data_IF_265850643116
#
_entry.id   IF_265850643116
#
_cell.length_a   1.000
_cell.length_b   1.000
_cell.length_c   1.000
_cell.angle_alpha   90.00
_cell.angle_beta   90.00
_cell.angle_gamma   90.00
#
_symmetry.space_group_name_H-M   'P 1'
#
loop_
_entity.id
_entity.type
_entity.pdbx_description
1 polymer ?
#
# COMPACT_ATOMS: atom_id res chain seq x y z
N UNK A 1 3.53 -12.15 -2.15
CA UNK A 1 2.92 -10.80 -1.26
C UNK A 1 3.87 -9.55 -1.22
N UNK A 2 3.18 -8.79 -1.96
CA UNK A 2 4.11 -7.20 -2.41
C UNK A 2 3.96 -6.43 -0.97
N UNK A 3 4.97 -6.53 0.04
CA UNK A 3 4.63 -5.93 1.24
C UNK A 3 5.44 -4.31 1.45
N UNK A 4 6.75 -4.24 0.51
CA UNK A 4 7.33 -2.90 0.89
C UNK A 4 6.84 -1.98 0.61
N UNK A 5 7.24 -0.87 1.65
CA UNK A 5 6.69 0.40 1.68
C UNK A 5 7.30 1.18 2.87
N UNK A 6 7.39 2.50 2.45
CA UNK A 6 8.05 3.83 2.85
C UNK A 6 6.78 5.00 2.95
N UNK A 7 6.81 5.97 4.35
CA UNK A 7 6.06 7.24 4.21
C UNK A 7 6.93 8.46 4.75
N UNK A 8 6.36 9.01 4.07
CA UNK A 8 7.20 10.87 4.84
C UNK A 8 5.97 11.43 4.68
N UNK A 9 5.67 12.15 6.05
CA UNK A 9 4.44 13.10 5.72
C UNK A 9 4.91 14.54 6.39
N UNK A 10 4.46 15.22 4.80
CA UNK A 10 5.06 16.60 4.66
C UNK A 10 3.88 17.27 3.15
N UNK A 11 3.76 18.50 3.49
CA UNK A 11 2.94 19.41 2.50
C UNK A 11 3.96 19.29 0.86
N UNK A 12 3.01 19.06 0.06
CA UNK A 12 3.53 18.36 -1.47
C UNK A 12 4.76 19.28 -1.95
N UNK A 13 4.65 20.90 -1.35
CA UNK A 13 5.50 21.80 -2.08
C UNK A 13 6.97 21.53 -1.33
N UNK A 14 6.92 20.69 -0.36
CA UNK A 14 8.06 20.34 -0.01
C UNK A 14 8.87 19.06 -0.19
N UNK A 15 8.46 18.06 -0.79
CA UNK A 15 8.97 17.15 -1.48
C UNK A 15 10.32 17.38 -2.03
N UNK A 16 11.49 17.02 -2.14
CA UNK A 16 12.34 17.04 -3.26
C UNK A 16 12.27 16.07 -4.75
N UNK A 17 12.93 15.68 -5.53
CA UNK A 17 12.90 14.63 -6.78
C UNK A 17 13.13 13.63 -6.06
N UNK A 18 14.66 13.63 -5.09
CA UNK A 18 15.36 12.87 -4.71
C UNK A 18 13.71 11.68 -3.48
N UNK A 19 13.36 12.91 -2.75
CA UNK A 19 12.19 11.94 -2.23
C UNK A 19 11.03 11.16 -3.10
N UNK A 20 10.67 12.54 -3.63
CA UNK A 20 9.90 11.43 -4.71
C UNK A 20 10.22 10.24 -5.44
N UNK A 21 11.33 9.78 -5.96
CA UNK A 21 11.65 8.95 -6.55
C UNK A 21 12.14 7.79 -5.42
N UNK A 22 12.56 8.07 -4.64
CA UNK A 22 12.58 7.50 -3.57
C UNK A 22 11.23 6.07 -3.17
N UNK A 23 10.30 7.33 -2.56
CA UNK A 23 8.63 6.81 -2.28
C UNK A 23 8.47 5.83 -3.50
N UNK A 24 8.57 6.70 -4.66
CA UNK A 24 7.94 5.73 -6.50
C UNK A 24 8.88 4.63 -6.21
N UNK A 25 9.96 4.06 -6.32
CA UNK A 25 10.71 3.08 -6.58
C UNK A 25 10.26 2.05 -5.46
N UNK A 26 10.18 2.93 -3.94
CA UNK A 26 10.26 1.91 -3.35
C UNK A 26 8.29 1.03 -2.96
N UNK A 27 7.76 2.40 -2.99
CA UNK A 27 6.39 1.75 -2.82
C UNK A 27 5.81 1.28 -3.98
N UNK A 28 5.99 1.52 -5.06
CA UNK A 28 5.06 0.87 -6.48
C UNK A 28 5.95 0.42 -7.64
N UNK A 29 7.26 0.75 -7.80
CA UNK A 29 8.33 0.39 -8.53
C UNK A 29 8.66 -1.16 -8.24
N UNK A 30 8.99 -1.47 -6.80
CA UNK A 30 9.64 -2.32 -6.21
C UNK A 30 8.52 -3.73 -6.77
N UNK A 31 7.39 -3.37 -6.30
CA UNK A 31 6.43 -4.48 -6.44
C UNK A 31 6.04 -5.02 -7.96
N UNK A 32 6.06 -3.88 -8.75
CA UNK A 32 5.77 -3.71 -9.97
C UNK A 32 6.94 -4.55 -10.76
N UNK A 33 7.95 -4.14 -11.02
CA UNK A 33 8.94 -5.29 -11.51
C UNK A 33 9.37 -6.61 -10.70
N UNK A 34 8.98 -7.28 -9.51
CA UNK A 34 8.98 -8.36 -8.94
C UNK A 34 7.60 -8.68 -9.46
N UNK A 35 6.60 -8.20 -9.76
CA UNK A 35 5.54 -9.05 -10.41
C UNK A 35 5.84 -9.02 -12.02
N UNK A 36 6.29 -8.22 -12.43
CA UNK A 36 7.01 -8.85 -13.71
C UNK A 36 7.85 -9.71 -13.84
N UNK A 37 8.87 -9.94 -13.16
CA UNK A 37 10.22 -11.15 -13.07
C UNK A 37 9.59 -12.29 -12.19
N UNK A 38 8.05 -12.41 -11.72
CA UNK A 38 7.94 -13.45 -11.11
C UNK A 38 6.86 -14.23 -12.14
N UNK A 39 6.00 -13.31 -13.33
CA UNK A 39 5.41 -13.68 -13.79
C UNK A 39 5.12 -15.12 -14.75
N UNK A 40 6.56 -15.79 -15.14
CA UNK A 40 6.57 -16.89 -15.94
C UNK A 40 6.49 -17.56 -14.52
N UNK A 41 7.00 -17.81 -13.68
CA UNK A 41 6.76 -18.56 -12.30
C UNK A 41 5.53 -18.88 -11.95
N UNK A 42 4.96 -17.70 -11.94
CA UNK A 42 3.30 -17.56 -11.65
C UNK A 42 2.82 -18.59 -12.40
N UNK A 43 2.76 -18.22 -13.90
CA UNK A 43 2.09 -19.11 -14.88
C UNK A 43 2.67 -20.46 -15.11
N UNK A 44 3.76 -20.81 -14.87
CA UNK A 44 4.09 -22.33 -14.57
C UNK A 44 3.35 -22.97 -13.59
N UNK A 45 3.19 -22.33 -12.71
CA UNK A 45 2.93 -22.59 -10.92
C UNK A 45 1.32 -23.71 -11.73
N UNK A 46 0.39 -22.55 -12.68
CA UNK A 46 -0.71 -23.17 -12.80
C UNK A 46 -2.16 -22.55 -11.95
N UNK A 47 -1.58 -21.90 -10.57
CA UNK A 47 -2.59 -21.43 -9.81
C UNK A 47 -2.03 -19.80 -9.02
N UNK A 48 -1.28 -19.58 -9.86
CA UNK A 48 -0.88 -18.02 -9.07
C UNK A 48 -1.39 -17.15 -8.64
N UNK A 49 -0.63 -16.49 -7.55
CA UNK A 49 -1.51 -15.60 -6.62
C UNK A 49 -0.88 -14.95 -6.01
N UNK A 50 -1.07 -13.51 -6.53
CA UNK A 50 -0.08 -11.79 -6.06
C UNK A 50 -1.28 -11.10 -5.23
N UNK A 51 -0.98 -10.55 -3.82
CA UNK A 51 -1.17 -10.09 -2.92
C UNK A 51 -0.49 -8.53 -2.92
N UNK A 52 -0.89 -7.51 -2.65
CA UNK A 52 -0.32 -6.52 -2.46
C UNK A 52 -0.52 -5.60 -1.58
N UNK A 53 0.27 -5.31 -0.71
CA UNK A 53 -0.19 -4.15 0.48
C UNK A 53 -0.64 -2.95 -0.08
N UNK A 54 -1.30 -2.06 -0.49
CA UNK A 54 -1.82 -0.50 -0.82
C UNK A 54 -2.10 -0.11 0.75
N UNK A 55 -3.17 0.72 0.83
CA UNK A 55 -3.27 1.82 1.52
C UNK A 55 -5.03 2.17 1.35
N UNK A 56 -5.82 2.40 2.69
CA UNK A 56 -7.02 3.41 2.52
C UNK A 56 -6.92 4.43 1.63
N UNK A 57 -5.55 4.90 1.66
CA UNK A 57 -5.69 6.37 0.77
C UNK A 57 -5.45 6.86 -0.83
N UNK A 58 -5.31 5.17 -1.01
CA UNK A 58 -6.05 4.61 -2.09
C UNK A 58 -7.91 4.74 -2.48
N UNK A 59 -8.04 5.05 -1.38
CA UNK A 59 -10.05 5.05 -1.76
C UNK A 59 -10.28 6.63 -1.20
N UNK A 60 -9.96 7.15 -0.23
CA UNK A 60 -10.06 8.21 0.28
C UNK A 60 -8.95 9.29 1.10
N UNK A 61 -8.66 10.27 0.44
CA UNK A 61 -7.70 11.54 1.23
C UNK A 61 -7.86 11.35 2.81
N UNK A 62 -6.96 11.32 3.28
CA UNK A 62 -6.50 10.86 4.36
C UNK A 62 -5.29 11.85 5.44
N UNK A 63 -5.14 12.85 4.09
CA UNK A 63 -4.11 13.57 4.36
C UNK A 63 -2.68 13.27 5.39
N UNK A 64 -2.22 11.86 4.95
CA UNK A 64 -0.71 11.33 5.09
C UNK A 64 0.47 11.80 4.15
N UNK A 65 0.26 12.66 3.22
CA UNK A 65 1.24 12.95 2.11
C UNK A 65 0.57 12.55 0.82
N UNK A 66 0.44 13.28 0.00
CA UNK A 66 0.13 13.19 -1.56
C UNK A 66 0.94 12.28 -2.24
N UNK A 67 2.38 11.74 -1.96
CA UNK A 67 3.24 11.66 -2.98
C UNK A 67 2.60 10.07 -2.21
N UNK A 68 2.54 9.34 -1.28
CA UNK A 68 2.59 8.41 -0.39
C UNK A 68 1.17 7.80 -1.27
N UNK A 69 -0.28 8.40 -0.89
CA UNK A 69 -1.81 8.30 -1.85
C UNK A 69 -1.46 8.16 -2.87
N UNK A 70 -0.87 8.85 -3.22
CA UNK A 70 -0.45 8.32 -5.25
C UNK A 70 0.16 7.32 -5.51
N UNK A 71 1.35 6.19 -4.84
CA UNK A 71 2.56 5.77 -5.28
C UNK A 71 2.09 4.78 -4.29
N UNK A 72 1.93 4.27 -2.81
CA UNK A 72 1.83 3.44 -2.47
C UNK A 72 -0.24 2.68 -2.36
N UNK A 73 -0.71 3.50 -2.56
CA UNK A 73 -2.37 3.23 -2.45
C UNK A 73 -2.90 3.60 -3.70
N UNK A 74 -2.76 4.69 -4.34
CA UNK A 74 -3.76 5.02 -5.55
C UNK A 74 -2.70 3.78 -7.27
N UNK A 75 -1.71 4.05 -7.09
CA UNK A 75 -1.10 3.08 -8.23
C UNK A 75 -1.44 1.37 -7.72
N UNK A 76 -0.68 1.58 -6.74
CA UNK A 76 -1.10 -0.05 -6.27
C UNK A 76 -2.35 -0.56 -6.43
N UNK A 77 -3.18 0.51 -6.07
CA UNK A 77 -4.75 -0.36 -6.76
C UNK A 77 -5.07 -0.42 -7.96
N UNK A 78 -4.93 0.31 -8.34
CA UNK A 78 -4.82 -0.10 -10.34
C UNK A 78 -3.92 -0.98 -10.72
N UNK A 79 -3.04 -1.00 -10.55
CA UNK A 79 -1.81 -2.05 -11.23
C UNK A 79 -2.48 -3.33 -10.74
N UNK A 80 -3.50 -3.33 -9.25
CA UNK A 80 -4.08 -4.88 -8.76
C UNK A 80 -5.18 -5.23 -9.75
N UNK A 81 -5.99 -4.09 -10.34
CA UNK A 81 -7.01 -4.17 -10.88
C UNK A 81 -6.77 -4.80 -12.03
N UNK A 82 -5.63 -4.36 -13.12
CA UNK A 82 -4.97 -4.18 -14.29
C UNK A 82 -4.72 -5.89 -14.27
N UNK A 83 -3.47 -6.31 -13.58
CA UNK A 83 -2.73 -7.32 -13.30
C UNK A 83 -4.11 -8.49 -13.25
N UNK A 84 -5.14 -8.35 -12.55
CA UNK A 84 -6.25 -9.89 -12.15
C UNK A 84 -6.92 -9.60 -13.14
N UNK A 85 -7.39 -8.65 -14.37
CA UNK A 85 -7.91 -8.63 -15.74
C UNK A 85 -6.84 -9.61 -16.96
N UNK A 86 -5.52 -8.98 -16.83
CA UNK A 86 -4.57 -9.18 -17.76
C UNK A 86 -4.21 -10.50 -17.58
N UNK A 87 -4.22 -10.95 -16.43
CA UNK A 87 -3.17 -12.39 -16.12
C UNK A 87 -4.21 -13.54 -15.96
N UNK A 88 -5.88 -12.99 -15.71
CA UNK A 88 -6.76 -14.36 -15.42
C UNK A 88 -6.63 -15.13 -16.75
N UNK A 89 -6.29 -14.83 -17.72
CA UNK A 89 -6.70 -16.37 -18.61
C UNK A 89 -5.11 -17.00 -18.34
N UNK A 90 -4.15 -16.97 -17.37
CA UNK A 90 -3.17 -17.70 -17.11
C UNK A 90 -3.32 -18.24 -15.58
N UNK A 91 -4.87 -18.44 -15.10
CA UNK A 91 -5.16 -18.67 -13.34
C UNK A 91 -4.00 -17.78 -12.69
N UNK A 92 -4.34 -16.67 -12.75
CA UNK A 92 -3.28 -15.89 -11.81
C UNK A 92 -3.99 -15.26 -11.55
N UNK A 93 -4.53 -15.18 -9.85
CA UNK A 93 -5.32 -13.90 -9.22
C UNK A 93 -4.42 -13.06 -8.72
N UNK A 94 -5.19 -11.54 -8.80
CA UNK A 94 -4.10 -10.26 -7.84
C UNK A 94 -5.60 -10.04 -7.47
N UNK A 95 -4.55 -9.65 -5.68
CA UNK A 95 -5.62 -8.91 -5.02
C UNK A 95 -5.15 -7.92 -3.84
N UNK A 96 -5.22 -6.67 -3.29
CA UNK A 96 -4.90 -5.76 -2.30
C UNK A 96 -5.64 -6.15 -1.08
N UNK A 97 -4.61 -5.78 -0.15
CA UNK A 97 -5.27 -5.79 1.15
C UNK A 97 -4.68 -4.31 1.17
N UNK A 98 -6.19 -3.39 1.41
CA UNK A 98 -5.63 -1.54 2.19
C UNK A 98 -5.89 -1.66 3.25
N UNK A 99 -4.65 -1.74 4.51
CA UNK A 99 -5.00 -1.06 5.91
C UNK A 99 -5.17 0.02 5.88
N UNK A 100 -6.08 0.23 6.82
CA UNK A 100 -6.22 1.53 7.80
C UNK A 100 -4.89 1.78 9.20
N UNK A 101 -5.21 2.59 9.53
CA UNK A 101 -3.75 2.18 11.10
C UNK A 101 -4.02 0.87 11.99
N UNK A 102 -2.52 0.10 11.34
CA UNK A 102 -2.31 -1.03 11.78
C UNK A 102 -1.05 -0.54 13.51
N UNK A 103 -1.05 -1.54 14.32
CA UNK A 103 -0.03 -0.97 15.17
C UNK A 103 1.38 -1.61 15.02
N UNK A 104 2.05 -0.97 14.38
CA UNK A 104 3.21 -1.41 14.04
C UNK A 104 5.00 -0.24 14.51
N UNK A 105 5.94 -0.67 14.24
CA UNK A 105 6.82 0.59 14.56
C UNK A 105 6.86 1.29 13.44
N UNK A 106 6.46 1.18 12.52
CA UNK A 106 6.44 2.50 11.48
C UNK A 106 5.40 3.46 11.80
N UNK A 107 3.99 2.76 12.47
CA UNK A 107 3.20 3.50 12.91
C UNK A 107 3.04 4.31 14.44
N UNK A 108 4.10 3.65 15.35
CA UNK A 108 4.68 3.96 16.73
C UNK A 108 4.27 5.22 17.07
N UNK A 109 4.78 6.04 15.86
CA UNK A 109 5.58 7.37 16.22
C UNK A 109 4.30 8.15 16.45
N UNK A 110 3.33 7.81 15.25
CA UNK A 110 2.10 8.98 15.01
C UNK A 110 0.87 8.59 15.92
N UNK A 111 0.84 7.33 16.27
CA UNK A 111 -0.11 6.36 16.98
C UNK A 111 0.31 6.93 18.77
N UNK A 112 1.30 7.09 18.86
CA UNK A 112 1.89 7.31 20.24
C UNK A 112 1.23 8.57 21.30
N UNK A 113 0.81 9.79 20.13
CA UNK A 113 0.03 11.02 20.15
C UNK A 113 -1.24 10.88 20.58
N UNK A 114 -1.78 10.61 21.72
CA UNK A 114 -3.65 10.36 22.34
C UNK A 114 -4.22 11.28 21.21
N UNK A 115 -4.01 12.61 20.87
CA UNK A 115 -5.37 13.26 19.76
C UNK A 115 -4.99 12.93 18.57
N UNK A 116 -3.74 12.18 17.95
CA UNK A 116 -4.10 11.40 16.89
C UNK A 116 -4.85 10.02 17.15
N UNK A 117 -4.62 9.28 18.14
CA UNK A 117 -4.85 7.69 18.52
C UNK A 117 -6.63 8.34 18.42
N UNK A 118 -6.92 9.09 19.13
CA UNK A 118 -8.51 9.81 19.60
C UNK A 118 -8.70 9.92 18.24
N UNK A 119 -8.67 10.93 16.78
CA UNK A 119 -8.75 10.80 15.72
C UNK A 119 -9.15 9.68 15.25
N UNK A 120 -8.42 8.77 14.87
CA UNK A 120 -8.08 7.00 14.25
C UNK A 120 -8.86 6.52 14.69
N UNK A 121 -8.99 6.27 15.69
CA UNK A 121 -10.19 5.76 16.59
C UNK A 121 -11.97 5.78 15.87
N UNK A 122 -12.34 7.34 16.72
CA UNK A 122 -13.33 8.53 15.96
C UNK A 122 -14.22 8.20 14.92
N UNK A 123 -13.12 7.80 14.06
CA UNK A 123 -13.69 7.52 12.41
C UNK A 123 -13.19 5.80 12.02
N UNK A 124 -13.14 4.75 13.05
CA UNK A 124 -13.03 3.42 13.21
C UNK A 124 -13.98 2.62 13.56
N UNK A 125 -14.93 2.16 12.90
CA UNK A 125 -16.41 1.73 13.37
C UNK A 125 -15.79 0.85 14.43
N UNK A 126 -14.44 -0.17 14.28
CA UNK A 126 -14.19 -0.51 15.59
C UNK A 126 -14.05 0.03 16.83
N UNK A 127 -13.52 0.82 17.23
CA UNK A 127 -13.39 1.42 18.19
C UNK A 127 -11.81 1.36 18.48
N UNK A 128 -10.98 1.03 17.39
CA UNK A 128 -9.61 0.34 17.81
C UNK A 128 -8.47 0.53 16.80
N UNK A 129 -7.83 0.66 16.48
CA UNK A 129 -6.68 0.66 15.33
C UNK A 129 -6.85 -0.95 15.67
N UNK A 130 -5.59 -1.17 13.99
CA UNK A 130 -5.63 -2.73 13.41
C UNK A 130 -4.22 -3.69 14.69
N UNK A 131 -4.31 -4.84 14.63
CA UNK A 131 -2.70 -5.59 14.90
C UNK A 131 -2.39 -6.13 13.86
N UNK A 132 -1.06 -6.42 13.62
CA UNK A 132 -0.25 -7.22 12.92
C UNK A 132 -0.83 -8.54 12.12
N UNK A 133 -1.34 -9.27 13.30
CA UNK A 133 -2.09 -10.75 13.08
C UNK A 133 -3.44 -10.76 12.47
N UNK A 134 -3.55 -9.72 11.93
CA UNK A 134 -5.08 -9.58 11.38
C UNK A 134 -4.92 -10.14 9.94
#
# INVERSE_FOLDING_TARGET
>A
INNVGTNDWKPTAKYTSTELSTLLSTNFESAYHFSQLAYPLLKASGHGSIVFVSSVAGVFSINVGSIYGSTKAGAMNQLTKELACEWAKDNIRTNCVAPWFVRTPLTEQVLSSSKFMEAVVSRTPLGRVGEPEE
#
